data_IF_853381117633
#
_entry.id   IF_853381117633
#
_cell.length_a   1.000
_cell.length_b   1.000
_cell.length_c   1.000
_cell.angle_alpha   90.00
_cell.angle_beta   90.00
_cell.angle_gamma   90.00
#
_symmetry.space_group_name_H-M   'P 1'
#
loop_
_entity.id
_entity.type
_entity.pdbx_description
1 polymer ?
#
# COMPACT_ATOMS: atom_id res chain seq x y z
N UNK A 1 1.63 -6.31 -33.45
CA UNK A 1 1.14 -4.87 -32.93
C UNK A 1 -0.15 -5.38 -32.28
N UNK A 2 -1.18 -5.65 -33.17
CA UNK A 2 -2.32 -6.58 -32.14
C UNK A 2 -2.73 -6.99 -31.19
N UNK A 3 -1.72 -7.93 -31.19
CA UNK A 3 -1.76 -8.80 -29.64
C UNK A 3 -0.80 -8.07 -28.57
N UNK A 4 -0.19 -6.96 -29.06
CA UNK A 4 0.23 -6.14 -27.70
C UNK A 4 -1.00 -5.25 -27.69
N UNK A 5 -1.88 -4.64 -28.14
CA UNK A 5 -2.84 -4.02 -27.90
C UNK A 5 -3.79 -4.51 -26.78
N UNK A 6 -4.05 -5.65 -26.96
CA UNK A 6 -5.15 -6.79 -26.13
C UNK A 6 -4.38 -6.70 -24.87
N UNK A 7 -3.35 -7.57 -25.02
CA UNK A 7 -2.63 -7.36 -23.64
C UNK A 7 -2.01 -5.89 -22.67
N UNK A 8 -2.19 -4.91 -23.69
CA UNK A 8 -2.07 -3.72 -22.83
C UNK A 8 -3.46 -3.19 -22.38
N UNK A 9 -4.73 -3.66 -23.04
CA UNK A 9 -6.03 -3.60 -22.42
C UNK A 9 -6.73 -4.04 -21.29
N UNK A 10 -6.03 -5.53 -20.95
CA UNK A 10 -5.71 -6.06 -19.83
C UNK A 10 -5.03 -5.77 -19.17
N UNK A 11 -3.64 -5.28 -18.83
CA UNK A 11 -2.83 -4.77 -17.97
C UNK A 11 -3.38 -3.48 -17.63
N UNK A 12 -4.09 -2.55 -18.35
CA UNK A 12 -4.98 -1.16 -17.87
C UNK A 12 -6.35 -1.76 -16.63
N UNK A 13 -6.98 -2.51 -17.18
CA UNK A 13 -8.10 -3.73 -17.07
C UNK A 13 -7.85 -3.83 -15.21
N UNK A 14 -6.21 -4.67 -15.23
CA UNK A 14 -5.70 -5.27 -14.35
C UNK A 14 -5.41 -4.38 -13.03
N UNK A 15 -4.29 -3.00 -13.34
CA UNK A 15 -4.25 -1.46 -12.85
C UNK A 15 -5.72 -1.18 -12.25
N UNK A 16 -6.53 -0.98 -12.79
CA UNK A 16 -7.76 -0.44 -12.28
C UNK A 16 -8.12 -1.32 -10.93
N UNK A 17 -7.66 -2.80 -11.16
CA UNK A 17 -8.37 -3.37 -10.10
C UNK A 17 -7.45 -3.46 -9.26
N UNK A 18 -5.84 -3.41 -9.62
CA UNK A 18 -4.93 -3.11 -8.28
C UNK A 18 -5.24 -1.99 -7.53
N UNK A 19 -6.10 -0.44 -8.30
CA UNK A 19 -5.78 0.45 -7.44
C UNK A 19 -7.30 0.78 -6.68
N UNK A 20 -8.53 -0.31 -7.30
CA UNK A 20 -9.55 -0.33 -6.42
C UNK A 20 -9.42 -0.84 -5.30
N UNK A 21 -8.38 -1.93 -5.26
CA UNK A 21 -8.09 -3.06 -4.01
C UNK A 21 -6.94 -1.91 -2.99
N UNK A 22 -6.09 -1.21 -3.60
CA UNK A 22 -5.77 -0.01 -2.77
C UNK A 22 -6.48 1.28 -1.98
N UNK A 23 -7.70 1.65 -2.36
CA UNK A 23 -8.42 2.23 -2.30
C UNK A 23 -9.46 1.19 -0.77
N UNK A 24 -9.40 -0.05 -1.37
CA UNK A 24 -9.85 -0.93 0.16
C UNK A 24 -9.11 -1.04 1.06
N UNK A 25 -7.55 -0.77 0.82
CA UNK A 25 -6.73 -1.64 2.02
C UNK A 25 -6.33 -2.64 2.02
N UNK A 26 -6.85 -3.11 0.80
CA UNK A 26 -6.43 -4.71 0.21
C UNK A 26 -5.25 -4.54 -0.02
N UNK A 27 -3.72 -4.59 0.68
CA UNK A 27 -2.74 -4.53 0.09
C UNK A 27 -2.30 -6.03 -0.53
N UNK A 28 -2.65 -7.21 -0.14
CA UNK A 28 -1.86 -8.36 -0.69
C UNK A 28 -2.60 -8.75 -1.75
N UNK A 29 -3.86 -8.52 -1.81
CA UNK A 29 -4.73 -8.67 -3.65
C UNK A 29 -4.50 -7.64 -4.53
N UNK A 30 -3.82 -5.86 -4.09
CA UNK A 30 -3.10 -5.38 -4.41
C UNK A 30 -1.71 -5.71 -4.94
N UNK A 31 -0.79 -6.27 -4.04
CA UNK A 31 0.17 -7.16 -4.12
C UNK A 31 0.04 -8.20 -5.75
N UNK A 32 -0.81 -9.12 -5.44
CA UNK A 32 -1.39 -10.13 -6.19
C UNK A 32 -1.17 -9.51 -8.14
N UNK A 33 -2.24 -8.51 -7.73
CA UNK A 33 -2.74 -7.72 -9.23
C UNK A 33 -1.57 -7.38 -9.65
N UNK A 34 -0.70 -6.56 -8.66
CA UNK A 34 0.38 -5.98 -9.65
C UNK A 34 1.44 -6.74 -10.01
N UNK A 35 1.75 -8.09 -9.85
CA UNK A 35 2.63 -8.78 -9.96
C UNK A 35 2.28 -9.58 -11.32
N UNK A 36 0.62 -9.76 -11.41
CA UNK A 36 -0.16 -10.52 -12.68
C UNK A 36 0.25 -9.34 -13.98
N UNK A 37 0.31 -7.97 -13.35
CA UNK A 37 -0.26 -7.29 -14.36
C UNK A 37 1.56 -6.64 -14.89
N UNK A 38 2.53 -6.86 -14.07
CA UNK A 38 3.89 -7.17 -14.71
C UNK A 38 4.22 -8.08 -15.81
N UNK A 39 3.67 -9.22 -15.36
CA UNK A 39 3.93 -10.25 -16.48
C UNK A 39 2.93 -9.94 -18.10
N UNK A 40 1.96 -9.19 -17.94
CA UNK A 40 1.36 -9.39 -19.15
C UNK A 40 1.85 -7.94 -19.79
N UNK A 41 2.00 -6.87 -18.70
CA UNK A 41 2.90 -5.93 -19.69
C UNK A 41 4.36 -6.58 -20.16
N UNK A 42 4.87 -6.77 -19.42
CA UNK A 42 6.31 -7.84 -20.31
C UNK A 42 6.15 -8.27 -21.45
N UNK A 43 4.94 -9.07 -21.53
CA UNK A 43 4.36 -10.10 -22.41
C UNK A 43 4.11 -8.62 -23.79
N UNK A 44 3.36 -8.26 -23.60
CA UNK A 44 2.71 -6.89 -24.62
C UNK A 44 4.14 -6.36 -24.93
N UNK A 45 5.08 -6.03 -24.55
CA UNK A 45 5.81 -5.18 -24.70
C UNK A 45 7.13 -6.37 -25.36
N UNK A 46 7.30 -7.18 -25.61
CA UNK A 46 8.08 -8.20 -26.19
C UNK A 46 7.96 -8.17 -27.90
N UNK A 47 9.19 -8.18 -28.35
CA UNK A 47 9.64 -7.76 -29.93
C UNK A 47 8.66 -8.58 -31.03
N UNK A 48 8.23 -10.00 -30.14
CA UNK A 48 7.09 -10.72 -31.33
C UNK A 48 5.86 -9.67 -30.73
N UNK A 49 5.40 -9.37 -30.19
CA UNK A 49 4.05 -8.83 -30.11
C UNK A 49 4.23 -7.71 -30.87
N UNK A 50 5.09 -6.71 -30.82
CA UNK A 50 5.30 -5.25 -31.34
C UNK A 50 5.62 -5.55 -32.55
N UNK A 51 5.99 -6.43 -32.87
CA UNK A 51 6.58 -6.73 -34.74
C UNK A 51 5.07 -6.52 -35.80
N UNK A 52 5.14 -5.45 -36.71
CA UNK A 52 4.86 -5.52 -37.80
C UNK A 52 3.95 -4.00 -37.58
N UNK A 53 4.04 -2.49 -37.53
CA UNK A 53 3.57 -1.49 -37.13
C UNK A 53 2.87 -1.33 -38.53
N UNK A 54 1.57 -1.00 -38.74
CA UNK A 54 0.75 -0.09 -39.37
C UNK A 54 0.72 1.06 -38.78
N UNK A 55 0.54 2.46 -39.32
CA UNK A 55 0.94 3.45 -38.18
C UNK A 55 -0.65 3.99 -37.58
N UNK A 56 -1.40 3.11 -38.03
CA UNK A 56 -3.14 3.45 -36.93
C UNK A 56 -2.41 2.16 -35.75
N UNK A 57 -1.77 1.47 -35.83
CA UNK A 57 -1.47 0.69 -34.39
C UNK A 57 -0.84 1.27 -33.62
N UNK A 58 0.89 2.24 -34.20
CA UNK A 58 1.46 2.67 -33.22
C UNK A 58 0.97 3.94 -32.68
N UNK A 59 -0.30 5.13 -33.31
CA UNK A 59 -0.81 5.48 -32.74
C UNK A 59 -1.85 5.44 -31.59
N UNK A 60 -2.22 3.66 -31.55
CA UNK A 60 -3.29 2.98 -30.74
C UNK A 60 -2.31 2.58 -29.75
N UNK A 61 -1.23 2.21 -29.75
CA UNK A 61 -0.13 2.14 -28.68
C UNK A 61 0.21 3.09 -27.73
N UNK A 62 0.48 4.34 -28.54
CA UNK A 62 0.92 5.41 -27.98
C UNK A 62 -0.13 5.60 -27.01
N UNK A 63 -1.63 6.02 -27.54
CA UNK A 63 -2.13 5.95 -26.49
C UNK A 63 -2.76 5.49 -25.38
N UNK A 64 -2.64 4.11 -25.40
CA UNK A 64 -2.26 3.34 -24.22
C UNK A 64 -1.18 2.98 -23.39
N UNK A 65 0.23 3.28 -23.93
CA UNK A 65 0.98 3.52 -22.98
C UNK A 65 0.83 4.57 -22.21
N UNK A 66 0.20 5.51 -22.45
CA UNK A 66 -0.11 7.58 -22.09
C UNK A 66 -1.52 7.41 -21.09
N UNK A 67 -2.50 6.30 -21.01
CA UNK A 67 -3.61 5.41 -20.59
C UNK A 67 -2.61 4.66 -19.22
N UNK A 68 -1.76 3.96 -19.49
CA UNK A 68 -1.17 3.12 -18.56
C UNK A 68 0.17 3.96 -17.67
N UNK A 69 0.45 5.14 -18.13
CA UNK A 69 1.47 5.94 -17.32
C UNK A 69 0.25 7.03 -16.48
N UNK A 70 -0.75 7.19 -16.91
CA UNK A 70 -1.83 7.76 -16.08
C UNK A 70 -2.22 7.04 -14.97
N UNK A 71 -2.59 5.82 -15.30
CA UNK A 71 -3.24 4.87 -14.15
C UNK A 71 -1.52 4.59 -13.34
N UNK A 72 -0.59 4.90 -13.57
CA UNK A 72 0.33 4.49 -12.78
C UNK A 72 0.61 5.59 -11.59
N UNK A 73 0.71 7.00 -12.25
CA UNK A 73 0.72 7.76 -11.25
C UNK A 73 -0.34 7.84 -10.22
N UNK A 74 -1.81 7.36 -10.49
CA UNK A 74 -2.76 7.15 -9.67
C UNK A 74 -2.56 5.90 -8.18
N UNK A 75 -1.87 5.14 -9.10
CA UNK A 75 -1.68 3.93 -8.22
C UNK A 75 -0.66 4.61 -6.81
N UNK A 76 0.06 5.32 -7.56
CA UNK A 76 1.46 5.39 -6.28
C UNK A 76 1.14 6.59 -5.65
N UNK A 77 0.46 7.48 -6.40
CA UNK A 77 -0.50 8.17 -5.19
C UNK A 77 -1.62 7.52 -4.27
N UNK A 78 -2.43 6.64 -4.32
CA UNK A 78 -3.40 6.32 -3.97
C UNK A 78 -2.43 4.97 -2.81
N UNK A 79 -1.58 4.31 -2.89
CA UNK A 79 -0.30 3.71 -1.99
C UNK A 79 0.40 4.53 -1.24
N UNK A 80 0.38 5.60 -1.85
CA UNK A 80 1.36 6.60 -1.01
C UNK A 80 0.19 7.09 -0.03
N UNK A 81 -0.53 7.34 -0.26
CA UNK A 81 -1.99 7.85 0.79
C UNK A 81 -2.47 6.81 2.15
N UNK A 82 -2.47 5.23 1.31
CA UNK A 82 -2.44 4.48 2.40
C UNK A 82 -1.35 3.87 3.07
N UNK A 83 -0.02 4.05 2.63
CA UNK A 83 0.93 4.13 3.35
C UNK A 83 1.13 4.88 4.98
N UNK A 84 0.49 6.45 4.07
CA UNK A 84 1.11 7.46 5.49
C UNK A 84 -0.70 7.11 6.67
N UNK A 85 -1.51 6.77 6.00
CA UNK A 85 -2.31 6.21 6.92
C UNK A 85 -2.66 5.27 7.69
N UNK A 86 -1.83 3.96 7.09
CA UNK A 86 -1.62 3.24 7.98
C UNK A 86 -0.31 3.43 9.04
N UNK A 87 0.93 4.33 8.56
CA UNK A 87 1.39 4.79 9.57
C UNK A 87 0.74 5.61 10.37
N UNK A 88 0.37 6.50 10.54
CA UNK A 88 -0.87 7.53 11.66
C UNK A 88 -1.50 6.42 12.44
N UNK A 89 -2.33 5.28 12.30
CA UNK A 89 -2.73 4.59 12.43
C UNK A 89 -1.94 3.51 13.87
N UNK A 90 -0.74 3.00 13.29
CA UNK A 90 0.11 2.53 13.93
C UNK A 90 0.67 3.34 15.23
N UNK A 91 1.22 4.55 14.84
CA UNK A 91 1.42 5.52 15.18
C UNK A 91 0.22 6.09 16.95
N UNK A 92 -0.42 6.48 16.09
CA UNK A 92 -2.32 6.62 17.19
C UNK A 92 -2.36 4.97 18.45
N UNK A 93 -2.25 3.91 17.31
CA UNK A 93 -2.32 2.74 18.85
C UNK A 93 -1.36 3.08 19.61
N UNK A 94 0.18 3.06 19.07
CA UNK A 94 1.24 3.05 20.26
C UNK A 94 0.88 4.54 21.11
N UNK A 95 0.25 5.39 21.14
CA UNK A 95 0.14 6.03 21.88
C UNK A 95 -0.88 5.59 22.48
N UNK A 96 -1.91 5.08 22.78
CA UNK A 96 -3.03 4.76 22.85
C UNK A 96 -3.20 3.72 24.22
N UNK A 97 -1.51 2.57 23.39
CA UNK A 97 -0.95 1.51 24.42
C UNK A 97 -0.10 2.45 25.46
N UNK A 98 0.54 2.84 25.08
CA UNK A 98 1.31 4.33 26.71
C UNK A 98 0.32 5.01 27.75
N UNK A 99 -0.58 5.02 26.71
CA UNK A 99 -1.64 5.75 27.84
C UNK A 99 -2.73 5.04 29.15
N UNK A 100 -2.59 3.85 28.30
CA UNK A 100 -2.88 2.39 29.08
C UNK A 100 -2.12 2.00 30.27
N UNK A 101 -1.10 1.56 29.73
CA UNK A 101 -0.10 1.41 30.68
C UNK A 101 -0.19 2.68 31.80
N UNK A 102 0.04 3.58 31.80
CA UNK A 102 0.09 5.01 32.47
C UNK A 102 -0.63 4.96 33.43
N UNK A 103 -1.96 4.61 32.84
CA UNK A 103 -2.91 4.42 34.13
C UNK A 103 -2.86 3.27 34.47
N UNK A 104 -2.56 2.13 33.95
CA UNK A 104 -2.49 0.69 35.12
C UNK A 104 -1.21 0.94 35.67
N UNK A 105 -0.22 1.95 35.90
CA UNK A 105 0.83 2.44 36.67
C UNK A 105 0.38 3.10 38.23
N UNK A 106 -0.83 3.55 37.52
CA UNK A 106 -1.34 5.45 38.29
C UNK A 106 -2.43 4.73 39.59
N UNK A 107 -3.11 3.38 39.05
CA UNK A 107 -3.99 2.38 39.71
C UNK A 107 -2.84 1.46 40.67
N UNK A 108 -1.77 1.20 40.54
CA UNK A 108 -1.32 0.45 41.60
C UNK A 108 -0.86 1.27 43.32
N UNK A 109 -1.96 0.54 44.00
CA UNK A 109 -1.64 0.96 45.16
C UNK A 109 -0.08 1.66 45.78
N UNK A 110 0.29 2.73 45.95
CA UNK A 110 1.76 2.70 46.54
C UNK A 110 1.52 2.07 47.54
N UNK A 111 2.66 1.04 47.76
CA UNK A 111 3.07 0.55 49.50
C UNK A 111 3.63 1.95 50.03
N UNK A 112 2.66 2.09 51.22
CA UNK A 112 2.54 2.98 52.06
C UNK A 112 4.47 2.80 52.94
N UNK A 113 5.17 3.58 52.43
CA UNK A 113 6.59 3.62 53.25
C UNK A 113 6.38 3.63 54.48
N UNK A 114 6.75 2.22 55.33
CA UNK A 114 6.64 1.90 56.42
C UNK A 114 7.63 3.17 57.45
N UNK A 115 7.74 4.01 57.58
CA UNK A 115 8.30 5.25 58.67
C UNK A 115 8.74 3.58 60.03
N UNK A 116 10.50 3.66 59.92
CA UNK A 116 10.61 3.05 61.00
C UNK A 116 11.09 4.50 61.93
N UNK A 117 10.38 4.74 62.54
CA UNK A 117 10.89 5.33 63.82
C UNK A 117 10.16 5.24 65.11
N UNK A 118 10.97 4.06 65.34
CA UNK A 118 10.87 3.68 66.90
C UNK A 118 12.18 3.62 67.73
N UNK A 119 12.26 4.73 68.18
CA UNK A 119 13.47 4.53 69.21
C UNK A 119 13.05 4.29 70.68
N UNK A 120 13.40 3.11 71.24
CA UNK A 120 12.91 2.91 72.43
C UNK A 120 14.50 2.94 73.69
N UNK A 121 14.82 3.92 73.99
CA UNK A 121 15.60 3.98 74.93
C UNK A 121 14.45 3.11 76.33
N UNK A 122 15.65 3.00 77.16
CA UNK A 122 15.08 2.92 78.46
C UNK A 122 14.80 0.95 78.56
#
# INVERSE_FOLDING_TARGET
>A
MRAALTLLDQAIAMGNLELAHLAAGEVDKAEEVAFGRDGVMNAALAEDNLSAPDGECLDSLVAKLEELKTLQARIIDEATRLRRSIGQEIMRTGQEQKRHQGYGRAVRPTPRIRSSFISRNS
#
